data_IF_640497551070
#
_entry.id   IF_640497551070
#
_cell.length_a   1.000
_cell.length_b   1.000
_cell.length_c   1.000
_cell.angle_alpha   90.00
_cell.angle_beta   90.00
_cell.angle_gamma   90.00
#
_symmetry.space_group_name_H-M   'P 1'
#
loop_
_entity.id
_entity.type
_entity.pdbx_description
1 polymer ?
#
# COMPACT_ATOMS: atom_id res chain seq x y z
N UNK A 1 -7.25 15.38 -16.65
CA UNK A 1 -8.14 14.50 -15.63
C UNK A 1 -8.09 12.95 -16.31
N UNK A 2 -7.56 12.47 -14.80
CA UNK A 2 -7.87 11.06 -15.47
C UNK A 2 -9.21 10.26 -15.67
N UNK A 3 -9.23 9.35 -16.23
CA UNK A 3 -10.83 8.49 -16.19
C UNK A 3 -10.42 6.68 -15.76
N UNK A 4 -10.51 7.01 -14.74
CA UNK A 4 -10.60 5.99 -14.04
C UNK A 4 -11.73 4.55 -14.33
N UNK A 5 -11.75 3.56 -14.97
CA UNK A 5 -12.64 2.67 -15.09
C UNK A 5 -13.35 2.30 -13.98
N UNK A 6 -13.88 1.31 -13.17
CA UNK A 6 -14.61 1.03 -12.14
C UNK A 6 -14.15 0.50 -10.88
N UNK A 7 -12.58 1.42 -10.95
CA UNK A 7 -12.00 1.61 -9.56
C UNK A 7 -12.69 2.30 -8.94
N UNK A 8 -13.01 1.80 -7.10
CA UNK A 8 -13.23 2.41 -6.00
C UNK A 8 -12.00 3.10 -5.28
N UNK A 9 -12.41 4.27 -4.39
CA UNK A 9 -11.86 4.34 -3.28
C UNK A 9 -12.50 5.23 -2.38
N UNK A 10 -11.69 4.27 -1.18
CA UNK A 10 -12.66 4.30 0.16
C UNK A 10 -11.55 5.14 1.04
N UNK A 11 -11.80 6.01 1.38
CA UNK A 11 -11.08 7.05 2.89
C UNK A 11 -11.42 6.34 4.36
N UNK A 12 -10.47 6.09 5.12
CA UNK A 12 -10.23 5.81 6.29
C UNK A 12 -9.64 6.55 7.09
N UNK A 13 -10.58 7.75 7.76
CA UNK A 13 -9.66 8.51 8.52
C UNK A 13 -8.51 8.03 9.58
N UNK A 14 -7.26 8.57 10.03
CA UNK A 14 -6.38 8.60 11.12
C UNK A 14 -6.29 9.67 11.45
N UNK A 15 -6.29 9.62 13.00
CA UNK A 15 -6.33 10.33 14.28
C UNK A 15 -6.61 9.79 14.92
N UNK A 16 -6.86 10.30 16.55
CA UNK A 16 -7.34 10.38 18.02
C UNK A 16 -6.40 9.63 18.18
N UNK A 17 -7.20 7.84 18.95
CA UNK A 17 -6.28 7.18 19.49
C UNK A 17 -5.37 6.44 18.64
N UNK A 18 -5.36 6.22 17.36
CA UNK A 18 -4.34 6.02 16.22
C UNK A 18 -2.83 7.07 16.39
N UNK A 19 -3.11 8.04 16.83
CA UNK A 19 -1.65 9.54 16.94
C UNK A 19 -1.07 9.16 18.41
N UNK A 20 -1.82 8.41 19.16
CA UNK A 20 -1.93 8.48 20.62
C UNK A 20 -0.33 7.39 20.92
N UNK A 21 -0.84 6.59 20.10
CA UNK A 21 0.11 4.75 20.16
C UNK A 21 1.56 5.59 19.27
N UNK A 22 2.56 5.00 19.76
CA UNK A 22 3.71 5.51 19.35
C UNK A 22 3.93 4.27 18.27
N UNK A 23 5.17 4.74 16.70
CA UNK A 23 4.92 3.71 15.63
C UNK A 23 5.56 2.78 15.39
N UNK A 24 6.24 2.62 16.98
CA UNK A 24 7.25 1.54 17.44
C UNK A 24 6.34 0.75 18.36
N UNK A 25 5.05 0.88 18.79
CA UNK A 25 4.74 0.36 19.99
C UNK A 25 4.29 -1.54 19.25
N UNK A 26 4.01 -1.30 18.22
CA UNK A 26 3.75 -2.22 17.10
C UNK A 26 4.01 -2.51 15.66
N UNK A 27 4.57 -3.72 14.90
CA UNK A 27 4.91 -3.66 14.06
C UNK A 27 3.70 -2.88 12.72
N UNK A 28 2.95 -2.83 13.01
CA UNK A 28 1.86 -1.73 12.51
C UNK A 28 2.45 -0.18 12.58
N UNK A 29 2.98 0.74 11.68
CA UNK A 29 3.95 1.96 12.30
C UNK A 29 3.02 3.29 11.74
N UNK A 30 1.72 3.44 10.92
CA UNK A 30 1.20 3.67 10.67
C UNK A 30 0.15 4.62 11.36
N UNK A 31 1.08 5.66 12.13
CA UNK A 31 0.31 5.96 13.52
C UNK A 31 0.17 7.42 13.12
N UNK A 32 0.88 8.57 13.99
CA UNK A 32 0.98 9.68 14.38
C UNK A 32 1.08 10.65 12.87
N UNK A 33 1.14 11.47 12.04
CA UNK A 33 1.20 12.59 10.63
C UNK A 33 0.45 11.72 9.68
N UNK A 34 -0.11 10.94 9.61
CA UNK A 34 -1.00 10.06 9.28
C UNK A 34 -2.58 10.66 8.84
N UNK A 35 -3.28 11.09 8.18
CA UNK A 35 -4.54 12.05 7.80
C UNK A 35 -5.61 10.79 7.56
N UNK A 36 -5.32 10.17 6.72
CA UNK A 36 -6.54 8.69 5.75
C UNK A 36 -5.41 7.79 5.38
N UNK A 37 -5.78 6.52 5.57
CA UNK A 37 -5.31 5.54 4.72
C UNK A 37 -6.52 5.47 3.35
N UNK A 38 -6.04 5.46 2.23
CA UNK A 38 -6.64 5.49 0.89
C UNK A 38 -6.75 3.65 0.57
N UNK A 39 -7.61 3.33 0.36
CA UNK A 39 -8.06 1.57 -0.24
C UNK A 39 -8.57 2.11 -1.92
N UNK A 40 -7.62 1.46 -3.19
CA UNK A 40 -8.11 1.50 -4.25
C UNK A 40 -8.53 0.22 -4.32
N UNK A 41 -9.51 -0.11 -4.80
CA UNK A 41 -10.53 -1.56 -5.21
C UNK A 41 -11.39 -1.33 -6.58
N UNK A 42 -11.28 -2.71 -7.41
CA UNK A 42 -12.00 -2.85 -8.11
C UNK A 42 -13.01 -4.44 -7.92
N UNK A 43 -13.95 -4.48 -8.16
CA UNK A 43 -14.84 -6.05 -8.10
C UNK A 43 -15.61 -5.80 -9.66
N UNK A 44 -15.39 -7.59 -9.93
CA UNK A 44 -15.67 -7.76 -11.42
C UNK A 44 -16.78 -8.92 -11.54
N UNK A 45 -17.81 -8.90 -12.44
CA UNK A 45 -18.41 -10.33 -12.72
C UNK A 45 -17.76 -11.04 -13.87
N UNK A 46 -17.61 -10.03 -15.02
CA UNK A 46 -16.60 -10.67 -16.39
C UNK A 46 -15.78 -11.69 -16.32
N UNK A 47 -16.01 -12.41 -16.86
CA UNK A 47 -14.90 -13.70 -16.83
C UNK A 47 -13.62 -13.41 -17.99
N UNK A 48 -12.87 -14.41 -17.85
CA UNK A 48 -11.65 -14.18 -18.35
C UNK A 48 -10.49 -13.44 -18.80
N UNK A 49 -9.02 -13.79 -19.04
CA UNK A 49 -7.83 -13.02 -18.67
C UNK A 49 -7.91 -11.49 -19.37
N UNK A 50 -8.72 -10.91 -20.29
CA UNK A 50 -8.71 -9.74 -20.89
C UNK A 50 -9.26 -9.10 -19.48
N UNK A 51 -10.74 -9.82 -18.84
CA UNK A 51 -11.10 -8.29 -18.21
C UNK A 51 -10.45 -8.79 -16.94
N UNK A 52 -9.42 -9.36 -16.03
CA UNK A 52 -8.76 -9.29 -15.40
C UNK A 52 -7.39 -8.26 -15.43
N UNK A 53 -6.99 -9.09 -16.86
CA UNK A 53 -5.96 -7.50 -17.10
C UNK A 53 -6.33 -6.07 -17.09
N UNK A 54 -7.39 -6.07 -17.90
CA UNK A 54 -8.27 -4.75 -18.10
C UNK A 54 -8.22 -4.14 -16.28
N UNK A 55 -9.28 -4.76 -15.39
CA UNK A 55 -9.06 -4.14 -14.07
C UNK A 55 -8.15 -4.07 -13.64
N UNK A 56 -7.13 -5.23 -13.77
CA UNK A 56 -5.73 -5.38 -12.87
C UNK A 56 -5.06 -3.78 -13.24
N UNK A 57 -4.68 -3.36 -14.53
CA UNK A 57 -4.52 -2.10 -15.02
C UNK A 57 -5.42 -1.12 -14.77
N UNK A 58 -6.12 -0.84 -14.56
CA UNK A 58 -7.47 0.07 -14.10
C UNK A 58 -6.72 0.40 -12.58
N UNK A 59 -6.68 -0.26 -11.96
CA UNK A 59 -6.06 -0.15 -10.25
C UNK A 59 -4.69 0.44 -10.57
N UNK A 60 -3.76 0.22 -11.08
CA UNK A 60 -2.44 -0.03 -11.35
C UNK A 60 -2.20 1.55 -12.00
N UNK A 61 -3.03 2.21 -12.64
CA UNK A 61 -3.41 3.48 -13.04
C UNK A 61 -3.72 4.23 -12.65
N UNK A 62 -4.71 3.72 -11.49
CA UNK A 62 -4.92 4.91 -10.36
C UNK A 62 -3.92 5.16 -9.21
N UNK A 63 -3.45 3.66 -8.78
CA UNK A 63 -2.16 3.78 -8.09
C UNK A 63 -1.09 4.72 -8.62
N UNK A 64 -0.61 4.52 -10.15
CA UNK A 64 0.40 5.16 -10.33
C UNK A 64 0.21 6.74 -10.56
N UNK A 65 -1.09 7.57 -10.63
CA UNK A 65 -2.03 8.93 -10.74
C UNK A 65 -1.87 8.96 -9.23
N UNK A 66 -2.07 8.65 -8.17
CA UNK A 66 -2.08 8.96 -6.87
C UNK A 66 -0.75 9.23 -6.11
N UNK A 67 0.32 8.99 -6.77
CA UNK A 67 2.39 8.63 -6.67
C UNK A 67 2.62 10.25 -5.84
N UNK A 68 1.99 11.33 -6.60
CA UNK A 68 2.48 12.20 -6.22
C UNK A 68 1.78 12.98 -4.62
N UNK A 69 0.39 12.23 -3.96
CA UNK A 69 -0.55 13.13 -3.20
C UNK A 69 -0.39 12.29 -2.41
N UNK A 70 0.31 10.75 -1.84
CA UNK A 70 0.37 10.09 -1.08
C UNK A 70 2.28 10.21 -0.27
N UNK A 71 1.56 9.20 0.93
CA UNK A 71 3.12 8.91 1.20
C UNK A 71 4.53 9.06 -0.06
N UNK A 72 6.18 9.07 0.69
CA UNK A 72 6.93 8.57 -0.15
C UNK A 72 8.63 8.75 0.89
N UNK A 73 9.17 8.09 0.61
CA UNK A 73 10.08 7.41 0.97
C UNK A 73 10.15 6.85 2.44
N UNK A 74 9.12 5.37 2.55
CA UNK A 74 8.75 4.93 1.27
C UNK A 74 7.35 5.40 1.16
N UNK A 75 6.47 4.96 0.34
CA UNK A 75 5.64 4.87 -0.17
C UNK A 75 4.77 4.04 0.42
N UNK A 76 3.63 4.13 1.03
CA UNK A 76 3.67 3.37 2.40
C UNK A 76 2.19 2.33 2.35
N UNK A 77 2.37 1.11 2.97
CA UNK A 77 1.31 0.12 2.43
C UNK A 77 0.95 -0.46 3.63
N UNK A 78 -0.21 -0.90 3.61
CA UNK A 78 -0.89 -2.26 4.78
C UNK A 78 -1.17 -3.37 4.66
N UNK A 79 0.09 -4.12 5.34
CA UNK A 79 -0.41 -5.70 5.08
C UNK A 79 -1.58 -6.48 5.07
N UNK A 80 -2.49 -6.13 5.83
CA UNK A 80 -3.62 -6.61 5.46
C UNK A 80 -4.35 -6.45 3.96
N UNK A 81 -3.77 -5.36 3.12
CA UNK A 81 -4.09 -5.55 1.48
C UNK A 81 -2.84 -5.90 1.35
N UNK A 82 -2.55 -7.09 1.12
CA UNK A 82 -1.14 -7.34 0.62
C UNK A 82 -1.14 -7.28 -1.13
N UNK A 83 -0.06 -6.92 -1.54
CA UNK A 83 -0.07 -6.49 -3.08
C UNK A 83 1.11 -7.11 -3.39
N UNK A 84 1.32 -7.51 -4.49
CA UNK A 84 2.69 -8.22 -4.78
C UNK A 84 2.84 -7.23 -5.99
N UNK A 85 2.58 -6.15 -6.64
CA UNK A 85 3.27 -5.44 -7.23
C UNK A 85 4.03 -4.32 -6.63
N UNK A 86 4.34 -4.37 -5.36
CA UNK A 86 5.11 -3.60 -4.45
C UNK A 86 6.42 -4.56 -4.06
N UNK A 87 6.41 -5.68 -4.58
CA UNK A 87 7.77 -6.41 -4.27
C UNK A 87 7.22 -8.19 -3.71
N UNK A 88 7.88 -8.88 -4.58
CA UNK A 88 7.87 -10.59 -3.76
C UNK A 88 9.34 -10.88 -3.82
N UNK A 89 9.22 -11.86 -3.19
CA UNK A 89 10.78 -12.66 -2.89
C UNK A 89 10.34 -14.30 -3.49
N UNK A 90 11.67 -14.86 -3.96
CA UNK A 90 12.29 -16.37 -4.02
C UNK A 90 11.87 -16.97 -3.54
N UNK A 91 12.29 -16.55 -1.87
CA UNK A 91 13.08 -17.32 -0.62
C UNK A 91 14.46 -18.14 -0.90
N UNK A 92 14.64 -17.21 -1.60
CA UNK A 92 16.48 -18.11 -1.97
C UNK A 92 17.85 -16.86 -1.22
N UNK A 93 18.94 -17.50 -1.43
CA UNK A 93 19.95 -16.21 -0.96
C UNK A 93 19.70 -14.87 -0.68
N UNK A 94 19.24 -14.04 -1.71
CA UNK A 94 18.33 -12.86 -1.25
C UNK A 94 17.40 -12.14 -0.89
N UNK A 95 16.57 -13.25 -0.17
CA UNK A 95 15.12 -13.17 0.71
C UNK A 95 14.91 -11.89 1.28
N UNK A 96 16.44 -11.14 1.95
CA UNK A 96 16.54 -10.22 3.27
C UNK A 96 16.10 -9.00 2.14
N UNK A 97 17.24 -8.46 1.44
CA UNK A 97 17.02 -7.62 0.39
C UNK A 97 15.91 -7.44 -0.42
N UNK A 98 15.36 -8.40 -1.39
CA UNK A 98 14.07 -8.80 -1.62
C UNK A 98 12.86 -8.61 -0.79
N UNK A 99 13.11 -8.81 0.49
CA UNK A 99 11.90 -8.33 1.53
C UNK A 99 12.14 -7.26 1.76
N UNK A 100 13.30 -6.56 2.05
CA UNK A 100 13.58 -4.87 2.10
C UNK A 100 12.43 -3.81 1.53
N UNK A 101 12.31 -4.55 0.09
CA UNK A 101 12.01 -3.50 -0.58
C UNK A 101 10.47 -3.36 -0.38
N UNK A 102 9.54 -4.33 0.14
CA UNK A 102 8.18 -4.31 0.11
C UNK A 102 7.90 -4.18 1.66
N UNK A 103 8.90 -4.64 2.49
CA UNK A 103 9.15 -4.74 4.20
C UNK A 103 8.97 -3.15 4.56
N UNK A 104 9.60 -2.69 4.12
CA UNK A 104 9.88 -0.90 4.58
C UNK A 104 8.52 -0.15 4.14
N UNK A 105 8.01 -0.68 3.10
CA UNK A 105 7.15 -0.36 2.89
C UNK A 105 5.29 -0.52 3.77
N UNK A 106 5.79 -1.88 4.04
CA UNK A 106 4.65 -1.85 5.32
C UNK A 106 4.82 -1.58 6.46
N UNK A 107 6.02 -1.65 7.45
CA UNK A 107 6.41 -1.53 8.28
C UNK A 107 7.58 -0.61 8.72
N UNK A 108 7.23 0.55 7.71
CA UNK A 108 8.38 1.69 7.27
C UNK A 108 9.59 1.08 8.59
N UNK A 109 11.25 2.21 8.01
CA UNK A 109 12.18 1.80 8.51
C UNK A 109 12.27 2.79 10.12
N UNK A 110 12.01 1.86 11.20
CA UNK A 110 11.81 2.49 12.39
C UNK A 110 13.64 2.59 13.09
N UNK A 111 13.34 4.14 13.31
CA UNK A 111 15.03 3.79 13.60
C UNK A 111 14.76 3.75 15.77
N UNK A 112 15.09 2.29 15.59
CA UNK A 112 15.40 2.03 17.16
C UNK A 112 16.71 3.10 17.75
N UNK A 113 16.11 3.46 18.21
CA UNK A 113 17.18 4.27 18.92
C UNK A 113 18.82 3.94 20.12
N UNK A 114 18.91 2.44 19.91
CA UNK A 114 19.82 2.02 20.03
C UNK A 114 21.53 1.76 19.29
#
# INVERSE_FOLDING_TARGET
MVEIGKVGLVFNSYGGRMSEIPESETPFPHRAGNIFKIQYSVNWNEEGEEADKNYIDQVRQLYSFMEPFVSKNPREAYLNYRDLDIGTTDNGKNSYSEGQVYGVKYFKIISTGW
#
